data_IF_395758260800
#
_entry.id   IF_395758260800
#
_cell.length_a   1.000
_cell.length_b   1.000
_cell.length_c   1.000
_cell.angle_alpha   90.00
_cell.angle_beta   90.00
_cell.angle_gamma   90.00
#
_symmetry.space_group_name_H-M   'P 1'
#
loop_
_entity.id
_entity.type
_entity.pdbx_description
1 polymer ?
#
# COMPACT_ATOMS: atom_id res chain seq x y z
N UNK A 1 3.69 6.07 -13.26
CA UNK A 1 3.51 5.45 -12.14
C UNK A 1 3.08 6.44 -11.04
N UNK A 2 2.28 6.24 -9.58
CA UNK A 2 1.38 6.54 -9.25
C UNK A 2 2.40 6.67 -7.40
N UNK A 3 1.95 8.53 -6.64
CA UNK A 3 1.89 8.37 -5.51
C UNK A 3 0.75 7.87 -4.76
N UNK A 4 0.90 7.12 -3.80
CA UNK A 4 -0.01 6.49 -3.20
C UNK A 4 0.13 6.93 -1.10
N UNK A 5 -0.86 7.21 -0.60
CA UNK A 5 -1.25 7.63 0.48
C UNK A 5 -1.97 6.23 1.39
N UNK A 6 -1.44 5.68 2.62
CA UNK A 6 -2.43 4.66 2.36
C UNK A 6 -2.54 5.33 4.21
N UNK A 7 -3.32 5.97 4.59
CA UNK A 7 -4.38 6.34 6.01
C UNK A 7 -4.40 5.05 7.08
N UNK A 8 -3.72 5.01 7.89
CA UNK A 8 -4.09 4.18 8.49
C UNK A 8 -3.83 2.54 8.53
N UNK A 9 -2.17 2.58 7.91
CA UNK A 9 -1.36 1.57 7.25
C UNK A 9 -1.31 0.26 8.48
N UNK A 10 -1.48 0.62 9.65
CA UNK A 10 -0.97 -0.22 10.74
C UNK A 10 -2.54 -1.21 11.80
N UNK A 11 -3.56 -0.66 10.86
CA UNK A 11 -5.00 -1.45 10.99
C UNK A 11 -5.08 -2.40 10.00
N UNK A 12 -5.57 -3.59 10.57
CA UNK A 12 -6.00 -4.71 9.75
C UNK A 12 -6.16 -4.72 8.63
N UNK A 13 -6.78 -4.07 7.89
CA UNK A 13 -7.23 -3.80 6.76
C UNK A 13 -6.27 -2.89 5.93
N UNK A 14 -5.31 -1.87 6.24
CA UNK A 14 -3.95 -1.42 5.93
C UNK A 14 -3.28 -2.02 5.91
N UNK A 15 -2.70 -3.35 6.60
CA UNK A 15 -2.11 -4.07 6.43
C UNK A 15 -2.42 -5.05 5.17
N UNK A 16 -3.36 -5.88 4.96
CA UNK A 16 -3.81 -6.19 4.08
C UNK A 16 -3.65 -5.70 2.82
N UNK A 17 -4.07 -4.76 2.50
CA UNK A 17 -3.91 -3.65 1.14
C UNK A 17 -2.36 -3.56 1.17
N UNK A 18 -1.62 -3.61 1.93
CA UNK A 18 0.30 -3.64 1.58
C UNK A 18 0.23 -4.92 0.96
N UNK A 19 -0.32 -6.33 1.68
CA UNK A 19 0.15 -7.73 1.49
C UNK A 19 -0.18 -7.59 -0.28
N UNK A 20 -1.65 -7.49 -0.28
CA UNK A 20 -2.23 -7.29 -1.84
C UNK A 20 -1.49 -7.00 -3.11
N UNK A 21 -0.78 -5.13 -2.55
CA UNK A 21 -0.08 -4.49 -3.54
C UNK A 21 1.09 -5.40 -3.82
N UNK A 22 1.79 -6.11 -2.33
CA UNK A 22 3.11 -6.84 -2.81
C UNK A 22 3.05 -7.92 -3.64
N UNK A 23 2.29 -8.81 -3.44
CA UNK A 23 1.66 -10.11 -4.14
C UNK A 23 1.30 -9.55 -5.66
N UNK A 24 0.95 -8.32 -6.05
CA UNK A 24 0.56 -7.72 -7.56
C UNK A 24 1.56 -6.86 -7.97
N UNK A 25 2.96 -6.61 -7.47
CA UNK A 25 3.63 -6.14 -7.70
C UNK A 25 3.49 -4.35 -8.27
N UNK A 26 2.67 -4.30 -7.41
CA UNK A 26 1.48 -3.07 -8.02
C UNK A 26 2.45 -1.80 -7.88
N UNK A 27 2.40 -1.55 -9.22
CA UNK A 27 3.44 -0.44 -9.69
C UNK A 27 3.26 1.33 -9.14
N UNK A 28 4.21 1.25 -7.76
CA UNK A 28 4.18 2.36 -7.42
C UNK A 28 5.53 3.63 -7.44
N UNK A 29 5.05 5.35 -7.57
CA UNK A 29 6.53 5.37 -7.26
C UNK A 29 7.14 5.99 -6.39
N UNK A 30 5.77 6.13 -5.49
CA UNK A 30 6.27 6.60 -3.71
C UNK A 30 5.12 6.36 -3.18
N UNK A 31 5.24 5.73 -1.42
CA UNK A 31 4.35 4.86 -0.66
C UNK A 31 4.10 5.59 0.72
N UNK A 32 3.32 6.46 1.12
CA UNK A 32 3.21 7.08 2.27
C UNK A 32 2.54 6.17 3.15
N UNK A 33 2.79 5.73 4.46
CA UNK A 33 2.23 4.94 4.95
C UNK A 33 1.61 5.81 6.70
#
# INVERSE_FOLDING_TARGET
MVNIGIVGATGMVGRTFLQVMEERNFPVSQLYL
#
